data_IF_808370075787
#
_entry.id   IF_808370075787
#
_cell.length_a   1.000
_cell.length_b   1.000
_cell.length_c   1.000
_cell.angle_alpha   90.00
_cell.angle_beta   90.00
_cell.angle_gamma   90.00
#
_symmetry.space_group_name_H-M   'P 1'
#
loop_
_entity.id
_entity.type
_entity.pdbx_description
1 polymer ?
#
# COMPACT_ATOMS: atom_id res chain seq x y z
N UNK A 1 31.73 -20.72 7.27
CA UNK A 1 30.94 -21.68 6.22
C UNK A 1 30.23 -22.89 7.55
N UNK A 2 29.10 -22.35 7.07
CA UNK A 2 28.11 -23.34 7.92
C UNK A 2 27.70 -24.75 7.75
N UNK A 3 27.90 -26.05 7.96
CA UNK A 3 27.36 -27.06 7.31
C UNK A 3 26.43 -27.97 6.96
N UNK A 4 25.51 -27.11 7.21
CA UNK A 4 24.21 -27.54 7.75
C UNK A 4 23.35 -27.62 6.27
N UNK A 5 24.10 -27.02 4.63
CA UNK A 5 23.39 -27.07 3.22
C UNK A 5 23.56 -28.02 2.59
N UNK A 6 23.94 -29.48 3.49
CA UNK A 6 23.50 -30.96 2.96
C UNK A 6 22.16 -31.48 2.54
N UNK A 7 22.23 -31.96 3.45
CA UNK A 7 20.75 -32.76 3.90
C UNK A 7 19.53 -32.65 3.37
N UNK A 8 19.34 -31.35 3.46
CA UNK A 8 17.83 -30.95 3.02
C UNK A 8 17.77 -30.96 1.34
N UNK A 9 18.78 -30.82 0.42
CA UNK A 9 18.74 -31.06 -0.96
C UNK A 9 18.81 -32.30 -1.47
N UNK A 10 19.05 -33.58 -0.57
CA UNK A 10 18.78 -34.96 -1.22
C UNK A 10 17.44 -35.54 -0.84
N UNK A 11 16.51 -34.83 0.16
CA UNK A 11 15.26 -35.32 0.08
C UNK A 11 13.66 -34.99 -0.81
N UNK A 12 13.21 -35.83 -0.94
CA UNK A 12 12.55 -35.54 -2.29
C UNK A 12 11.36 -34.38 -1.92
N UNK A 13 10.60 -33.87 -2.83
CA UNK A 13 10.14 -32.61 -2.30
C UNK A 13 8.47 -33.02 -1.60
N UNK A 14 8.43 -33.86 -1.82
CA UNK A 14 7.11 -34.59 -0.64
C UNK A 14 7.49 -34.26 0.97
N UNK A 15 8.29 -34.91 1.02
CA UNK A 15 9.07 -35.12 2.29
C UNK A 15 9.43 -33.83 2.93
N UNK A 16 10.33 -33.25 2.12
CA UNK A 16 10.17 -31.34 2.41
C UNK A 16 8.97 -30.79 3.14
N UNK A 17 8.07 -30.81 1.79
CA UNK A 17 6.94 -30.15 2.35
C UNK A 17 5.95 -30.43 3.52
N UNK A 18 6.32 -31.92 4.03
CA UNK A 18 5.41 -32.79 5.03
C UNK A 18 6.25 -32.42 6.20
N UNK A 19 7.37 -32.35 5.95
CA UNK A 19 8.49 -31.90 7.39
C UNK A 19 8.18 -30.48 7.25
N UNK A 20 7.89 -29.15 6.14
CA UNK A 20 7.51 -28.16 6.74
C UNK A 20 6.33 -28.05 7.29
N UNK A 21 5.45 -28.93 6.99
CA UNK A 21 3.82 -28.66 7.25
C UNK A 21 3.46 -28.54 8.65
N UNK A 22 4.01 -30.12 9.11
CA UNK A 22 4.66 -29.78 10.20
C UNK A 22 5.06 -29.34 11.39
N UNK A 23 6.00 -28.50 10.93
CA UNK A 23 6.64 -27.47 11.64
C UNK A 23 5.82 -26.30 11.65
N UNK A 24 5.13 -26.01 10.66
CA UNK A 24 4.03 -24.84 10.79
C UNK A 24 2.68 -25.25 12.26
N UNK A 25 2.55 -26.72 11.60
CA UNK A 25 1.65 -27.02 12.69
C UNK A 25 1.80 -27.07 14.25
N UNK A 26 3.19 -27.26 14.44
CA UNK A 26 4.03 -27.35 15.91
C UNK A 26 4.12 -26.06 16.53
N UNK A 27 3.74 -24.78 15.71
CA UNK A 27 3.63 -23.48 16.48
C UNK A 27 2.62 -23.43 16.92
N UNK A 28 1.63 -24.38 16.36
CA UNK A 28 0.03 -24.14 17.77
C UNK A 28 0.12 -25.21 18.95
N UNK A 29 1.59 -25.48 19.34
CA UNK A 29 1.47 -27.04 20.40
C UNK A 29 1.41 -25.86 21.73
N UNK A 30 0.70 -26.83 22.62
CA UNK A 30 -0.01 -25.65 23.93
C UNK A 30 1.36 -26.10 25.21
N UNK A 31 2.67 -26.44 24.29
CA UNK A 31 3.68 -26.57 25.18
C UNK A 31 4.27 -25.27 24.74
N UNK A 32 4.74 -24.27 25.37
CA UNK A 32 5.38 -22.85 25.16
C UNK A 32 6.90 -23.34 24.43
N UNK A 33 7.59 -24.18 24.68
CA UNK A 33 8.78 -25.17 24.21
C UNK A 33 9.14 -25.23 23.26
N UNK A 34 7.80 -26.21 22.70
CA UNK A 34 7.91 -26.86 21.61
C UNK A 34 7.35 -25.57 20.78
N UNK A 35 6.29 -24.86 20.73
CA UNK A 35 5.60 -23.71 20.30
C UNK A 35 6.60 -22.76 19.69
N UNK A 36 7.85 -22.58 20.61
CA UNK A 36 9.30 -21.23 20.43
C UNK A 36 10.03 -21.97 19.45
N UNK A 37 10.18 -23.40 19.07
CA UNK A 37 11.64 -24.15 18.71
C UNK A 37 10.69 -24.22 16.98
N UNK A 38 9.45 -24.59 17.16
CA UNK A 38 8.91 -24.36 16.01
C UNK A 38 8.84 -23.28 15.52
N UNK A 39 8.74 -22.31 15.88
CA UNK A 39 8.91 -21.25 15.22
C UNK A 39 9.96 -20.95 14.88
N UNK A 40 11.31 -21.24 15.64
CA UNK A 40 12.95 -21.30 15.41
C UNK A 40 12.88 -21.96 13.74
N UNK A 41 12.25 -23.69 14.12
CA UNK A 41 12.36 -24.20 12.56
C UNK A 41 11.68 -23.26 11.62
N UNK A 42 10.47 -22.88 11.11
CA UNK A 42 9.32 -22.13 10.57
C UNK A 42 10.45 -20.70 10.12
N UNK A 43 11.16 -20.37 10.98
CA UNK A 43 12.21 -19.13 10.25
C UNK A 43 13.54 -19.17 9.33
N UNK A 44 14.08 -20.32 10.03
CA UNK A 44 15.04 -20.98 8.84
C UNK A 44 14.47 -22.04 8.11
N UNK A 45 13.09 -22.53 7.63
CA UNK A 45 12.66 -22.80 6.41
C UNK A 45 12.24 -21.96 5.55
N UNK A 46 11.66 -20.33 6.23
CA UNK A 46 11.51 -19.21 5.31
C UNK A 46 12.59 -18.26 4.71
N UNK A 47 13.50 -18.87 5.39
CA UNK A 47 15.05 -17.92 5.20
C UNK A 47 15.93 -18.48 4.12
N UNK A 48 15.42 -20.16 4.25
CA UNK A 48 16.25 -20.99 3.53
C UNK A 48 15.78 -21.59 2.53
N UNK A 49 14.72 -21.68 2.55
CA UNK A 49 13.99 -22.36 1.07
C UNK A 49 13.07 -22.13 0.87
N UNK A 50 12.86 -20.87 0.61
CA UNK A 50 11.58 -19.88 -0.56
C UNK A 50 11.05 -20.62 -1.22
N UNK A 51 11.55 -21.27 -2.14
CA UNK A 51 10.79 -21.52 -3.52
C UNK A 51 9.86 -22.77 -2.96
N UNK A 52 10.46 -23.92 -1.92
CA UNK A 52 9.77 -24.91 -1.56
C UNK A 52 8.61 -24.60 -0.18
N UNK A 53 8.93 -23.18 0.50
CA UNK A 53 7.82 -22.82 1.23
C UNK A 53 6.91 -22.04 0.45
N UNK A 54 6.51 -21.20 -0.20
CA UNK A 54 6.13 -20.66 -0.99
C UNK A 54 4.63 -20.96 -0.98
N UNK A 55 3.81 -22.48 -1.40
CA UNK A 55 3.21 -22.83 -1.35
C UNK A 55 2.43 -23.27 0.21
N UNK A 56 3.41 -23.12 0.64
CA UNK A 56 2.71 -22.67 2.81
C UNK A 56 2.56 -21.47 3.24
N UNK A 57 2.92 -20.34 2.23
CA UNK A 57 2.79 -19.82 2.89
C UNK A 57 1.80 -18.59 3.30
N UNK A 58 0.20 -18.73 2.85
CA UNK A 58 -0.72 -18.50 2.98
C UNK A 58 -1.00 -19.00 4.37
N UNK A 59 -1.18 -20.26 4.57
CA UNK A 59 -1.70 -21.15 5.74
C UNK A 59 -0.53 -21.03 6.68
N UNK A 60 0.40 -20.42 6.49
CA UNK A 60 1.82 -20.59 7.76
C UNK A 60 1.02 -18.73 7.33
N UNK A 61 1.19 -17.56 7.41
CA UNK A 61 0.41 -16.64 7.77
C UNK A 61 -0.24 -16.18 8.53
N UNK A 62 -1.76 -17.51 8.43
CA UNK A 62 -2.77 -17.36 9.25
C UNK A 62 -2.68 -17.88 10.47
N UNK A 63 -1.52 -18.99 10.76
CA UNK A 63 -1.27 -19.56 12.27
C UNK A 63 -0.67 -18.49 12.88
N UNK A 64 0.92 -17.66 12.07
CA UNK A 64 1.50 -16.99 12.80
C UNK A 64 1.05 -15.72 13.05
N UNK A 65 -0.50 -15.30 12.45
CA UNK A 65 -1.31 -14.19 13.20
C UNK A 65 -2.20 -15.06 14.22
N UNK A 66 -2.37 -16.28 14.16
CA UNK A 66 -3.39 -16.63 15.38
C UNK A 66 -2.94 -16.49 16.25
N UNK A 67 -1.20 -16.57 16.40
CA UNK A 67 -0.64 -16.86 17.54
C UNK A 67 -0.04 -15.41 18.22
N UNK A 68 -0.03 -14.18 17.29
CA UNK A 68 -0.22 -12.92 17.74
C UNK A 68 -1.37 -13.12 19.04
N UNK A 69 -2.01 -13.58 18.86
CA UNK A 69 -3.21 -13.63 20.20
C UNK A 69 -2.75 -14.13 21.75
N UNK A 70 -1.71 -15.20 21.31
CA UNK A 70 -0.78 -15.41 22.82
C UNK A 70 -0.70 -14.27 23.57
N UNK A 71 -0.97 -14.89 25.19
CA UNK A 71 -0.93 -14.60 25.90
C UNK A 71 0.68 -13.99 27.09
N UNK A 72 1.10 -15.24 26.49
CA UNK A 72 2.56 -15.65 26.78
C UNK A 72 3.45 -15.08 25.83
N UNK A 73 4.03 -13.78 26.34
CA UNK A 73 4.81 -12.51 25.88
C UNK A 73 5.85 -13.12 24.82
N UNK A 74 6.47 -14.40 25.11
CA UNK A 74 7.40 -14.87 24.13
C UNK A 74 7.29 -15.28 23.09
N UNK A 75 6.40 -16.06 22.94
CA UNK A 75 5.50 -16.60 21.60
C UNK A 75 4.76 -15.77 20.51
N UNK A 76 4.32 -14.29 21.22
CA UNK A 76 3.65 -13.59 20.66
C UNK A 76 4.93 -12.32 19.68
N UNK A 77 5.55 -12.61 20.52
CA UNK A 77 6.79 -11.38 19.79
C UNK A 77 7.76 -12.28 18.85
N UNK A 78 7.94 -13.97 19.01
CA UNK A 78 8.09 -14.56 18.34
C UNK A 78 7.92 -14.92 16.84
N UNK A 79 6.59 -14.82 17.31
CA UNK A 79 5.50 -15.13 15.82
C UNK A 79 5.53 -13.90 15.10
N UNK A 80 5.76 -13.20 15.20
CA UNK A 80 5.10 -11.19 14.63
C UNK A 80 7.00 -11.03 14.23
N UNK A 81 8.06 -11.92 14.52
CA UNK A 81 9.33 -12.17 14.17
C UNK A 81 9.42 -12.32 12.62
N UNK A 82 8.84 -14.13 12.78
CA UNK A 82 8.96 -14.86 12.04
C UNK A 82 7.59 -14.48 10.96
N UNK A 83 6.63 -14.08 11.08
CA UNK A 83 5.81 -13.34 10.05
C UNK A 83 6.41 -12.61 9.50
N UNK A 84 6.89 -11.24 9.76
CA UNK A 84 7.75 -10.07 9.26
C UNK A 84 8.84 -10.66 7.99
N UNK A 85 9.08 -12.05 8.48
CA UNK A 85 10.48 -12.72 7.73
C UNK A 85 9.52 -13.01 6.09
N UNK A 86 8.04 -13.90 6.83
CA UNK A 86 7.41 -14.43 5.67
C UNK A 86 7.39 -13.60 4.72
N UNK A 87 6.69 -12.47 5.42
CA UNK A 87 5.89 -10.97 3.75
C UNK A 87 7.06 -10.59 3.12
N UNK A 88 8.51 -11.10 3.39
CA UNK A 88 9.61 -10.68 3.07
C UNK A 88 9.48 -11.51 1.98
N UNK A 89 9.14 -12.62 1.76
CA UNK A 89 8.89 -13.63 0.63
C UNK A 89 7.77 -13.86 0.01
N UNK A 90 6.44 -13.20 0.40
CA UNK A 90 5.44 -13.40 -0.39
C UNK A 90 5.29 -11.99 -1.01
N UNK A 91 4.29 -12.06 -2.51
CA UNK A 91 4.25 -10.54 -3.47
C UNK A 91 3.45 -9.68 -2.45
N UNK A 92 3.61 -8.65 -2.40
CA UNK A 92 2.43 -7.43 -1.60
C UNK A 92 1.10 -7.32 -1.18
N UNK A 93 0.83 -7.96 -3.17
CA UNK A 93 -0.36 -8.04 -3.43
C UNK A 93 -1.12 -9.14 -2.14
N UNK A 94 -0.87 -10.41 -1.98
CA UNK A 94 -1.28 -11.63 -1.59
C UNK A 94 -0.64 -11.30 0.18
N UNK A 95 0.51 -10.42 0.23
CA UNK A 95 0.29 -10.05 2.07
C UNK A 95 -0.76 -9.17 1.97
N UNK A 96 -1.07 -8.02 1.20
CA UNK A 96 -2.17 -7.16 1.59
C UNK A 96 -3.62 -7.89 1.36
N UNK A 97 -4.05 -8.71 0.64
CA UNK A 97 -5.29 -9.51 0.90
C UNK A 97 -5.49 -10.05 2.29
N UNK A 98 -4.75 -10.65 2.70
CA UNK A 98 -4.58 -10.82 4.15
C UNK A 98 -4.96 -9.98 5.26
N UNK A 99 -4.07 -8.75 5.12
CA UNK A 99 -3.98 -7.18 5.57
C UNK A 99 -5.75 -7.20 5.97
N UNK A 100 -6.45 -6.89 4.78
CA UNK A 100 -7.34 -6.19 4.14
C UNK A 100 -8.48 -7.14 5.13
N UNK A 101 -8.84 -8.79 4.69
CA UNK A 101 -9.25 -9.67 5.83
C UNK A 101 -9.43 -9.56 6.92
N UNK A 102 -8.46 -9.14 8.05
CA UNK A 102 -7.83 -9.49 8.79
C UNK A 102 -7.95 -7.75 10.27
N UNK A 103 -8.10 -6.80 9.21
CA UNK A 103 -8.34 -5.24 9.93
C UNK A 103 -9.22 -5.22 11.17
N UNK A 104 -10.28 -5.88 10.91
CA UNK A 104 -11.53 -5.72 11.69
C UNK A 104 -11.32 -7.02 12.59
N UNK A 105 -10.46 -7.49 12.86
CA UNK A 105 -10.22 -8.49 13.90
C UNK A 105 -10.24 -8.30 15.88
N UNK A 106 -10.91 -9.09 16.22
CA UNK A 106 -11.17 -8.28 17.18
C UNK A 106 -10.10 -8.67 18.41
N UNK A 107 -8.76 -9.39 18.28
CA UNK A 107 -8.05 -9.10 18.84
C UNK A 107 -6.86 -7.89 18.57
N UNK A 108 -6.73 -6.97 19.52
CA UNK A 108 -5.76 -5.82 19.70
C UNK A 108 -4.31 -6.05 18.99
N UNK A 109 -3.13 -6.89 19.41
CA UNK A 109 -2.05 -7.65 19.05
C UNK A 109 -2.31 -7.80 17.84
N UNK A 110 -3.13 -8.42 17.00
CA UNK A 110 -3.29 -9.08 15.73
C UNK A 110 -3.31 -7.62 14.88
N UNK A 111 -4.32 -6.66 15.18
CA UNK A 111 -3.94 -5.40 14.46
C UNK A 111 -2.97 -4.58 14.40
N UNK A 112 -2.38 -4.63 15.71
CA UNK A 112 -0.68 -4.59 15.76
C UNK A 112 0.41 -4.75 15.05
N UNK A 113 -0.28 -6.43 14.97
CA UNK A 113 0.55 -7.15 13.73
C UNK A 113 0.56 -7.10 12.72
N UNK A 114 -0.60 -6.35 12.42
CA UNK A 114 -1.00 -6.11 11.03
C UNK A 114 -0.50 -4.85 10.18
N UNK A 115 -0.15 -3.88 11.50
CA UNK A 115 0.36 -2.57 11.34
C UNK A 115 2.17 -2.90 11.32
N UNK A 116 2.29 -3.21 12.15
CA UNK A 116 3.65 -3.84 11.54
C UNK A 116 4.49 -4.49 10.44
N UNK A 117 3.25 -5.53 9.58
CA UNK A 117 3.22 -5.70 8.42
C UNK A 117 3.50 -5.02 6.96
N UNK A 118 2.21 -3.76 7.68
CA UNK A 118 2.07 -2.79 6.70
C UNK A 118 3.29 -1.84 6.46
N UNK A 119 4.29 -1.59 7.64
CA UNK A 119 5.45 -0.93 8.34
C UNK A 119 6.46 -1.48 7.09
N UNK A 120 6.51 -3.44 7.56
CA UNK A 120 7.31 -3.51 6.91
C UNK A 120 7.42 -3.68 5.38
N UNK A 121 6.41 -3.95 4.64
CA UNK A 121 6.40 -3.71 3.92
C UNK A 121 6.57 -2.73 2.56
N UNK A 122 6.79 -1.47 3.49
CA UNK A 122 7.40 -0.20 3.27
C UNK A 122 8.77 -0.53 3.14
N UNK A 123 9.33 -0.74 3.94
CA UNK A 123 11.04 -0.63 4.05
C UNK A 123 11.36 -2.01 3.44
N UNK A 124 11.18 -2.92 2.94
CA UNK A 124 11.27 -3.87 1.75
C UNK A 124 11.29 -3.70 0.78
N UNK A 125 9.98 -3.18 0.03
CA UNK A 125 9.77 -2.58 -1.52
C UNK A 125 10.12 -1.66 -1.70
N UNK A 126 10.77 -0.66 -1.15
CA UNK A 126 10.91 1.02 -1.12
C UNK A 126 9.30 1.31 -1.76
N UNK A 127 9.26 2.77 -1.61
CA UNK A 127 8.21 3.33 -1.85
C UNK A 127 7.64 3.32 -3.65
N UNK A 128 8.17 3.78 -4.16
CA UNK A 128 7.60 2.91 -5.81
C UNK A 128 6.79 1.65 -5.99
N UNK A 129 7.62 0.43 -5.76
CA UNK A 129 7.06 -0.77 -5.68
C UNK A 129 5.49 -1.05 -5.00
N UNK A 130 5.39 -0.15 -3.32
CA UNK A 130 4.82 -0.42 -2.68
C UNK A 130 3.25 0.69 -3.48
N UNK A 131 3.66 1.64 -3.69
CA UNK A 131 2.47 2.58 -4.40
C UNK A 131 2.12 1.97 -5.74
N UNK A 132 3.25 1.28 -6.84
CA UNK A 132 2.19 0.68 -7.70
C UNK A 132 1.32 -0.65 -7.60
N UNK A 133 1.93 -1.46 -5.60
CA UNK A 133 1.00 -2.35 -5.72
C UNK A 133 -0.18 -2.51 -4.74
N UNK A 134 -0.35 -1.45 -4.31
CA UNK A 134 -1.61 -1.19 -3.06
C UNK A 134 -1.45 0.86 -3.74
N UNK A 135 -2.63 0.81 -3.88
CA UNK A 135 -3.19 2.56 -4.27
C UNK A 135 -3.13 3.11 -2.70
N UNK A 136 -2.94 4.70 -2.87
CA UNK A 136 -3.29 5.17 -1.70
C UNK A 136 -4.48 5.12 -1.25
N UNK A 137 -5.86 5.18 -2.11
CA UNK A 137 -6.92 4.94 -1.29
C UNK A 137 -7.48 3.57 -0.86
N UNK A 138 -6.71 2.89 -1.47
CA UNK A 138 -7.02 1.37 -0.83
C UNK A 138 -6.51 1.12 0.45
N UNK A 139 -4.58 1.97 0.69
CA UNK A 139 -4.33 1.96 1.94
C UNK A 139 -5.02 2.57 2.74
N UNK A 140 -5.65 3.94 2.70
CA UNK A 140 -6.24 4.74 3.54
C UNK A 140 -7.82 4.08 3.76
N UNK A 141 -8.35 3.42 2.95
CA UNK A 141 -9.47 2.91 3.43
C UNK A 141 -9.24 2.04 4.07
N UNK A 142 -8.26 1.13 3.54
CA UNK A 142 -8.04 -0.16 4.90
C UNK A 142 -7.28 -0.05 6.35
N UNK A 143 -6.60 1.14 6.33
CA UNK A 143 -5.93 1.88 7.25
C UNK A 143 -7.64 2.33 8.08
N UNK A 144 -8.06 3.42 7.64
CA UNK A 144 -9.36 3.87 8.30
C UNK A 144 -10.23 3.19 8.91
N UNK A 145 -10.48 1.87 8.85
CA UNK A 145 -11.10 1.14 9.79
C UNK A 145 -10.25 1.27 11.42
N UNK A 146 -8.82 1.09 11.00
CA UNK A 146 -7.64 0.93 12.26
C UNK A 146 -7.71 2.06 13.43
N UNK A 147 -7.87 3.32 12.54
CA UNK A 147 -7.74 4.63 12.63
C UNK A 147 -8.84 5.13 14.13
N UNK A 148 -10.70 4.74 13.56
CA UNK A 148 -11.53 4.37 13.99
C UNK A 148 -11.75 3.03 15.21
N UNK A 149 -10.41 2.27 15.34
CA UNK A 149 -10.80 1.35 16.67
C UNK A 149 -11.17 1.86 18.02
N UNK A 150 -11.63 0.64 18.66
CA UNK A 150 -11.58 1.01 20.17
C UNK A 150 -10.88 1.05 20.92
N UNK A 151 -9.96 0.86 20.62
CA UNK A 151 -8.25 0.66 20.96
C UNK A 151 -7.95 1.92 21.28
N UNK A 152 -7.33 2.66 22.09
CA UNK A 152 -6.40 4.45 22.00
C UNK A 152 -5.26 3.79 21.52
N UNK A 153 -4.51 2.95 21.44
CA UNK A 153 -3.06 2.03 21.25
C UNK A 153 -2.97 2.04 19.52
N UNK A 154 -4.36 1.15 19.29
CA UNK A 154 -3.90 0.67 18.06
C UNK A 154 -4.61 1.93 17.06
N UNK A 155 -5.38 3.06 17.53
CA UNK A 155 -5.43 4.16 16.43
C UNK A 155 -4.46 5.06 16.74
N UNK A 156 -3.37 5.05 17.79
CA UNK A 156 -2.06 6.02 17.52
C UNK A 156 -0.92 5.32 16.90
N UNK A 157 -0.97 3.51 17.01
CA UNK A 157 -0.49 3.37 15.95
C UNK A 157 -0.60 3.10 14.31
N UNK A 158 -1.96 3.14 14.06
CA UNK A 158 -2.89 3.56 13.15
C UNK A 158 -2.13 4.82 12.40
N UNK A 159 -2.32 5.35 13.21
CA UNK A 159 -1.82 7.29 12.86
C UNK A 159 -0.35 7.41 12.18
N UNK A 160 0.40 6.85 13.51
CA UNK A 160 1.99 6.40 13.50
C UNK A 160 2.26 6.07 11.85
N UNK A 161 1.55 4.13 11.81
CA UNK A 161 1.84 4.06 10.11
C UNK A 161 1.80 4.28 8.77
N UNK A 162 0.00 5.66 9.33
CA UNK A 162 -0.35 6.22 7.84
C UNK A 162 0.77 7.36 7.55
N UNK A 163 1.19 8.44 9.02
CA UNK A 163 2.60 9.12 8.59
C UNK A 163 3.50 8.45 8.21
N UNK A 164 3.96 7.16 8.46
CA UNK A 164 4.82 6.77 7.98
C UNK A 164 4.93 6.63 6.60
N UNK A 165 4.08 6.25 6.26
CA UNK A 165 3.73 5.96 4.77
C UNK A 165 3.51 6.99 3.64
N UNK A 166 3.54 8.59 4.58
CA UNK A 166 3.72 9.39 3.69
C UNK A 166 4.84 9.96 2.68
N UNK A 167 6.24 9.30 2.92
CA UNK A 167 7.42 9.34 1.61
C UNK A 167 7.30 8.43 0.48
N UNK A 168 5.83 7.58 0.67
CA UNK A 168 6.09 6.71 -0.55
C UNK A 168 4.51 6.78 -1.22
N UNK A 169 3.50 7.90 -0.38
CA UNK A 169 2.19 8.23 -1.42
C UNK A 169 2.31 9.84 -1.65
N UNK A 170 3.15 10.50 -0.72
CA UNK A 170 2.70 12.15 -0.58
C UNK A 170 1.32 12.74 -0.85
N UNK A 171 1.13 13.59 -1.52
CA UNK A 171 -0.26 13.91 -1.45
C UNK A 171 -1.31 13.44 -2.07
N UNK A 172 -1.11 12.17 -2.84
CA UNK A 172 -2.41 11.59 -2.77
C UNK A 172 -2.74 10.45 -1.61
N UNK A 173 -2.05 10.09 -0.38
CA UNK A 173 -2.18 10.10 0.69
C UNK A 173 -3.15 10.84 1.33
N UNK A 174 -2.78 12.30 1.63
CA UNK A 174 -3.89 13.42 1.69
C UNK A 174 -5.57 13.04 0.72
N UNK A 175 -5.11 13.69 0.06
CA UNK A 175 -6.29 13.31 -0.70
C UNK A 175 -7.35 11.72 -0.78
N UNK A 176 -6.48 10.78 -0.62
CA UNK A 176 -7.34 9.90 -0.28
C UNK A 176 -7.55 9.76 1.16
N UNK A 177 -7.25 10.60 2.17
CA UNK A 177 -7.63 10.27 3.58
C UNK A 177 -8.95 10.93 3.70
N UNK A 178 -8.91 12.38 2.73
CA UNK A 178 -9.89 13.50 2.45
C UNK A 178 -11.23 12.78 1.85
N UNK A 179 -10.77 11.89 1.48
CA UNK A 179 -12.00 11.01 1.23
C UNK A 179 -12.41 9.43 1.78
N UNK A 180 -11.89 9.45 2.92
CA UNK A 180 -12.41 8.69 3.83
C UNK A 180 -13.61 9.66 4.95
N UNK A 181 -14.07 8.69 5.12
CA UNK A 181 -15.19 9.26 6.17
C UNK A 181 -15.05 8.85 7.59
N UNK A 182 -13.69 9.72 8.18
CA UNK A 182 -13.08 9.32 9.19
C UNK A 182 -14.06 10.81 10.46
N UNK A 183 -14.43 10.00 11.84
CA UNK A 183 -14.72 11.24 12.62
C UNK A 183 -13.91 12.25 12.95
N UNK A 184 -14.79 13.74 12.74
CA UNK A 184 -13.87 14.73 12.90
C UNK A 184 -12.94 14.94 14.03
N UNK A 185 -13.08 14.45 14.84
CA UNK A 185 -11.58 14.48 15.82
C UNK A 185 -10.70 13.21 15.42
N UNK A 186 -10.80 12.53 14.92
CA UNK A 186 -9.78 11.30 14.48
C UNK A 186 -8.98 12.16 13.20
N UNK A 187 -10.50 12.36 12.62
CA UNK A 187 -9.91 13.05 10.57
C UNK A 187 -8.69 14.28 11.20
N UNK A 188 -8.68 15.71 12.23
CA UNK A 188 -8.16 16.25 12.66
C UNK A 188 -6.99 15.53 13.28
N UNK A 189 -6.59 15.00 13.97
CA UNK A 189 -5.09 14.56 14.59
C UNK A 189 -4.71 13.59 13.45
N UNK A 190 -5.40 12.55 12.29
CA UNK A 190 -4.80 11.92 11.44
C UNK A 190 -4.15 13.30 10.39
N UNK A 191 -4.97 14.01 10.41
CA UNK A 191 -4.24 15.01 9.17
C UNK A 191 -2.97 16.09 9.51
N UNK A 192 -2.87 16.12 10.89
CA UNK A 192 -2.61 17.19 11.48
C UNK A 192 -0.76 15.95 11.36
N UNK A 193 -1.08 14.78 11.52
CA UNK A 193 0.51 13.82 11.33
C UNK A 193 0.63 13.79 9.94
N UNK A 194 0.24 13.95 8.84
CA UNK A 194 0.29 13.68 7.94
C UNK A 194 0.88 15.34 7.28
N UNK A 195 0.58 16.23 7.85
CA UNK A 195 1.05 17.78 7.68
C UNK A 195 2.60 17.88 7.86
N UNK A 196 2.71 17.01 9.23
CA UNK A 196 4.16 17.32 9.71
C UNK A 196 5.21 16.56 8.80
N UNK A 197 4.79 15.25 8.71
CA UNK A 197 5.48 14.49 7.47
C UNK A 197 5.56 15.57 6.41
N UNK A 198 4.96 16.24 5.75
CA UNK A 198 4.69 16.70 4.56
C UNK A 198 6.24 18.48 4.72
N UNK A 199 5.72 18.63 6.26
CA UNK A 199 7.24 19.49 6.62
C UNK A 199 8.51 19.02 6.67
N UNK A 200 8.52 17.61 6.78
CA UNK A 200 9.83 17.00 7.23
C UNK A 200 10.39 16.45 5.51
N UNK A 201 9.49 15.97 4.75
CA UNK A 201 9.92 15.77 3.18
C UNK A 201 9.82 16.56 2.49
N UNK A 202 11.58 16.84 1.62
CA UNK A 202 11.82 17.88 0.57
C UNK A 202 10.71 17.69 -0.26
N UNK A 203 10.66 18.65 -0.97
CA UNK A 203 9.26 19.50 -1.63
C UNK A 203 9.61 18.16 -2.93
N UNK A 204 8.95 16.81 -2.84
CA UNK A 204 8.43 16.34 -4.39
C UNK A 204 8.78 16.94 -5.08
N UNK A 205 8.90 17.57 -5.88
CA UNK A 205 8.58 17.87 -7.47
C UNK A 205 7.82 16.78 -8.43
N UNK A 206 6.40 17.27 -8.13
CA UNK A 206 5.41 16.73 -9.07
C UNK A 206 5.73 17.28 -10.25
N UNK A 207 5.72 15.41 -11.38
CA UNK A 207 5.74 15.63 -12.61
C UNK A 207 5.53 16.49 -13.46
N UNK A 208 3.71 17.33 -12.98
CA UNK A 208 3.26 18.40 -13.48
C UNK A 208 3.82 19.67 -13.21
N UNK A 209 4.78 19.73 -12.64
CA UNK A 209 5.64 21.19 -12.12
C UNK A 209 6.31 21.56 -12.95
N UNK A 210 7.17 20.30 -13.64
CA UNK A 210 8.54 20.49 -14.31
C UNK A 210 7.87 20.33 -15.44
N UNK A 211 6.86 20.85 -16.26
CA UNK A 211 6.45 20.96 -17.66
C UNK A 211 5.90 22.45 -17.71
N UNK A 212 5.78 22.93 -16.79
CA UNK A 212 5.84 24.52 -16.00
C UNK A 212 6.92 25.48 -16.25
N UNK A 213 7.81 24.92 -15.47
CA UNK A 213 9.53 25.26 -15.49
C UNK A 213 10.00 25.03 -16.97
N UNK A 214 9.64 24.59 -17.58
CA UNK A 214 10.57 24.29 -19.05
C UNK A 214 10.00 25.14 -19.99
N UNK A 215 8.72 26.04 -19.75
CA UNK A 215 8.38 26.89 -20.76
C UNK A 215 9.51 28.14 -20.59
N UNK A 216 9.75 28.55 -21.92
CA UNK A 216 10.28 30.03 -21.57
C UNK A 216 9.75 31.06 -21.58
N UNK A 217 10.51 32.08 -20.94
CA UNK A 217 9.70 33.39 -20.26
C UNK A 217 9.74 34.01 -22.05
N UNK A 218 9.03 33.95 -22.65
CA UNK A 218 8.60 34.89 -23.83
C UNK A 218 7.68 36.24 -23.43
N UNK A 219 8.05 36.59 -23.57
CA UNK A 219 7.18 37.95 -23.06
C UNK A 219 6.02 38.26 -23.54
N UNK A 220 5.04 38.60 -22.77
CA UNK A 220 3.55 39.39 -23.13
C UNK A 220 3.26 40.59 -22.59
N UNK A 221 4.56 41.41 -22.36
CA UNK A 221 4.06 42.87 -22.38
C UNK A 221 2.70 42.98 -23.00
N UNK A 222 1.79 44.08 -22.63
CA UNK A 222 0.92 45.03 -22.79
C UNK A 222 0.86 45.84 -23.91
N UNK A 223 0.26 45.64 -25.35
CA UNK A 223 0.35 46.47 -26.27
C UNK A 223 -0.80 47.48 -26.65
N UNK A 224 -0.26 48.87 -26.33
CA UNK A 224 -1.42 49.97 -26.03
C UNK A 224 -2.35 50.16 -27.64
N UNK A 225 -3.16 50.48 -26.61
CA UNK A 225 -4.26 50.75 -27.96
C UNK A 225 -4.43 52.46 -28.60
N UNK A 226 -5.03 52.08 -29.74
CA UNK A 226 -5.10 53.04 -30.84
C UNK A 226 -4.27 54.79 -31.93
N UNK A 227 -4.58 54.91 -32.57
CA UNK A 227 -6.05 54.71 -33.51
C UNK A 227 -5.74 54.61 -35.01
N UNK A 228 -7.00 54.24 -35.43
CA UNK A 228 -7.13 54.59 -37.50
C UNK A 228 -6.68 55.84 -38.04
N UNK A 229 -6.39 55.51 -39.03
CA UNK A 229 -6.93 56.74 -40.56
C UNK A 229 -6.68 56.06 -41.97
N UNK A 230 -7.93 55.82 -42.83
CA UNK A 230 -8.26 55.60 -44.31
C UNK A 230 -7.62 54.21 -44.92
N UNK A 231 -9.00 53.67 -45.79
CA UNK A 231 -8.91 53.01 -46.88
C UNK A 231 -8.73 54.04 -48.27
N UNK A 232 -8.48 53.71 -49.06
CA UNK A 232 -9.65 52.64 -50.04
C UNK A 232 -9.09 51.82 -51.36
N UNK A 233 -10.00 50.80 -51.69
CA UNK A 233 -9.77 50.09 -53.00
C UNK A 233 -9.25 49.27 -53.41
N UNK A 234 -9.87 47.87 -54.05
CA UNK A 234 -10.58 47.90 -54.84
C UNK A 234 -10.69 46.09 -55.16
N UNK A 235 -12.04 45.80 -55.25
CA UNK A 235 -12.45 44.65 -55.85
C UNK A 235 -12.06 42.69 -55.64
N UNK A 236 -12.45 42.01 -55.46
CA UNK A 236 -13.25 41.44 -56.73
C UNK A 236 -14.02 40.66 -55.88
N UNK A 237 -15.55 40.20 -56.64
CA UNK A 237 -16.59 39.66 -56.16
C UNK A 237 -16.53 38.19 -56.82
N UNK A 238 -17.19 37.01 -56.46
CA UNK A 238 -17.98 35.83 -56.69
C UNK A 238 -18.87 35.46 -55.28
N UNK A 239 -19.62 35.92 -55.28
CA UNK A 239 -21.10 34.67 -55.25
C UNK A 239 -21.15 33.54 -54.60
N UNK A 240 -22.05 33.34 -53.69
CA UNK A 240 -22.39 32.12 -52.92
C UNK A 240 -23.76 31.57 -53.98
N UNK A 241 -24.20 30.39 -53.99
CA UNK A 241 -25.33 30.44 -53.05
C UNK A 241 -25.60 29.32 -52.40
N UNK A 242 -25.73 28.58 -51.01
CA UNK A 242 -27.46 29.24 -50.57
C UNK A 242 -28.16 27.44 -50.82
N UNK A 243 -28.62 26.35 -49.98
CA UNK A 243 -29.79 26.15 -50.00
C UNK A 243 -30.25 24.88 -49.20
N UNK A 244 -29.76 24.58 -48.16
CA UNK A 244 -31.33 23.94 -47.42
C UNK A 244 -32.02 22.82 -47.36
N UNK A 245 -32.76 22.58 -46.45
CA UNK A 245 -32.89 20.73 -46.69
C UNK A 245 -33.07 20.23 -45.40
N UNK A 246 -33.83 20.38 -44.50
CA UNK A 246 -34.06 19.54 -43.39
C UNK A 246 -35.22 18.77 -43.86
N UNK A 247 -35.92 16.97 -44.09
CA UNK A 247 -36.80 17.30 -43.32
C UNK A 247 -36.86 15.41 -42.00
N UNK A 248 -37.59 15.31 -41.20
CA UNK A 248 -38.01 14.60 -40.31
C UNK A 248 -38.36 13.10 -40.41
N UNK A 249 -38.24 12.54 -39.63
CA UNK A 249 -38.83 11.08 -39.27
C UNK A 249 -39.14 9.59 -39.72
N UNK A 250 -38.95 8.73 -38.71
CA UNK A 250 -39.35 7.58 -38.61
C UNK A 250 -38.67 6.48 -38.05
N UNK A 251 -39.38 5.94 -37.25
CA UNK A 251 -39.18 4.37 -36.79
C UNK A 251 -38.45 2.99 -37.03
N UNK A 252 -38.94 2.04 -35.96
CA UNK A 252 -38.93 0.82 -35.86
C UNK A 252 -36.93 -0.08 -35.95
N UNK A 253 -36.72 -0.62 -34.74
CA UNK A 253 -37.37 -1.91 -34.19
C UNK A 253 -37.13 -1.96 -33.03
#
# INVERSE_FOLDING_TARGET
QQPYKSWLLDVSTDVKRKIMSNAVDAVKDFNPKVALEALNCVEILVRHHKHDFLPLANMTFDVLLGELCDFKGGIRDRSLQVLLELVCKMSIHVVFQHVKSNVSHKNQHVKEGLLAVITRLQDMHGSDHLRTSVSAQTMCTTLSVLLTDAHVDTRHLAVTTLAGLYPTYGEDLVDALARCDLPPAQNKVTMKALLEQRQLAPPLISPARFHRALQPFEASMPFVDSPNLHSPRDSFRSESPAASGKPSALDGV
#
